data_IF_270720699881
#
_entry.id   IF_270720699881
#
_cell.length_a   1.000
_cell.length_b   1.000
_cell.length_c   1.000
_cell.angle_alpha   90.00
_cell.angle_beta   90.00
_cell.angle_gamma   90.00
#
_symmetry.space_group_name_H-M   'P 1'
#
loop_
_entity.id
_entity.type
_entity.pdbx_description
1 polymer ?
#
# COMPACT_ATOMS: atom_id res chain seq x y z
N UNK A 1 -14.36 12.29 -0.46
CA UNK A 1 -14.66 12.33 -1.41
C UNK A 1 -13.63 13.61 -2.13
N UNK A 2 -12.32 13.31 -3.24
CA UNK A 2 -11.83 14.05 -3.89
C UNK A 2 -12.92 15.49 -4.01
N UNK A 3 -12.20 16.89 -3.87
CA UNK A 3 -12.67 18.13 -4.28
C UNK A 3 -12.26 18.40 -5.56
N UNK A 4 -13.31 19.04 -6.40
CA UNK A 4 -13.30 19.43 -7.60
C UNK A 4 -11.91 19.79 -7.98
N UNK A 5 -10.80 20.43 -7.11
CA UNK A 5 -9.53 21.08 -7.43
C UNK A 5 -8.48 19.90 -7.49
N UNK A 6 -8.91 18.70 -7.09
CA UNK A 6 -8.01 17.65 -6.95
C UNK A 6 -8.28 16.59 -8.05
N UNK A 7 -9.42 16.62 -8.21
CA UNK A 7 -10.23 15.58 -9.46
C UNK A 7 -9.37 16.45 -10.94
N UNK A 8 -9.55 17.77 -10.98
CA UNK A 8 -8.48 18.39 -12.11
C UNK A 8 -6.97 18.08 -12.11
N UNK A 9 -6.61 17.64 -10.85
CA UNK A 9 -5.00 17.43 -10.65
C UNK A 9 -4.35 16.47 -11.05
N UNK A 10 -5.52 15.25 -10.53
CA UNK A 10 -5.59 14.01 -10.94
C UNK A 10 -5.63 13.61 -12.76
N UNK A 11 -6.62 14.06 -13.18
CA UNK A 11 -6.29 14.16 -14.32
C UNK A 11 -5.25 14.34 -15.34
N UNK A 12 -4.52 15.67 -14.81
CA UNK A 12 -3.02 16.54 -15.14
C UNK A 12 -2.13 15.29 -14.96
N UNK A 13 -2.43 14.46 -13.87
CA UNK A 13 -1.44 13.74 -13.67
C UNK A 13 -1.56 12.46 -14.34
N UNK A 14 -3.00 11.75 -14.73
CA UNK A 14 -2.86 10.93 -15.47
C UNK A 14 -2.40 10.99 -16.97
N UNK A 15 -2.87 11.82 -17.49
CA UNK A 15 -2.60 12.20 -19.00
C UNK A 15 -1.02 12.12 -18.81
N UNK A 16 0.28 12.97 -17.89
CA UNK A 16 1.63 13.00 -17.55
C UNK A 16 1.84 11.39 -17.61
N UNK A 17 1.35 10.62 -16.84
CA UNK A 17 1.66 9.60 -16.24
C UNK A 17 1.49 8.37 -17.43
N UNK A 18 0.72 8.52 -18.31
CA UNK A 18 0.51 7.68 -19.74
C UNK A 18 1.55 7.99 -20.91
N UNK A 19 2.10 9.49 -20.71
CA UNK A 19 3.44 10.31 -21.56
C UNK A 19 4.45 9.72 -21.19
N UNK A 20 4.57 9.43 -19.88
CA UNK A 20 5.99 9.06 -19.34
C UNK A 20 6.01 7.50 -19.34
N UNK A 21 5.52 7.11 -19.12
CA UNK A 21 5.81 5.14 -19.21
C UNK A 21 5.33 4.56 -20.52
N UNK A 22 4.72 5.68 -21.47
CA UNK A 22 4.71 4.88 -22.67
C UNK A 22 5.89 4.37 -23.38
N UNK A 23 5.78 2.88 -24.88
CA UNK A 23 7.03 2.92 -25.52
C UNK A 23 6.52 2.64 -26.67
N UNK A 24 7.33 2.29 -27.44
CA UNK A 24 7.03 1.93 -29.09
C UNK A 24 6.98 0.56 -29.33
N UNK A 25 7.18 -0.30 -28.79
CA UNK A 25 7.48 -1.70 -28.98
C UNK A 25 6.00 -2.53 -28.42
N UNK A 26 5.11 -2.64 -29.63
CA UNK A 26 3.32 -2.77 -29.67
C UNK A 26 3.33 -3.98 -28.23
N UNK A 27 3.93 -5.09 -27.88
CA UNK A 27 4.03 -5.69 -26.68
C UNK A 27 3.56 -4.92 -25.62
N UNK A 28 4.88 -4.41 -25.34
CA UNK A 28 4.74 -3.33 -23.97
C UNK A 28 4.09 -1.85 -24.03
N UNK A 29 3.80 -1.76 -24.95
CA UNK A 29 2.75 -0.73 -25.32
C UNK A 29 1.10 -1.20 -25.19
N UNK A 30 0.89 -2.65 -25.40
CA UNK A 30 -0.54 -3.25 -25.11
C UNK A 30 -0.87 -3.61 -23.46
N UNK A 31 0.43 -4.16 -22.52
CA UNK A 31 0.53 -4.19 -21.37
C UNK A 31 0.16 -2.71 -20.80
N UNK A 32 1.14 -1.76 -21.19
CA UNK A 32 0.91 -0.33 -20.22
C UNK A 32 -0.35 0.17 -20.49
N UNK A 33 -0.94 -0.48 -21.93
CA UNK A 33 -2.38 0.29 -21.77
C UNK A 33 -3.47 -0.51 -21.18
N UNK A 34 -3.43 -1.75 -20.85
CA UNK A 34 -3.84 -2.25 -19.92
C UNK A 34 -3.87 -1.81 -18.28
N UNK A 35 -2.37 -1.85 -18.23
CA UNK A 35 -2.42 -1.12 -16.98
C UNK A 35 -3.27 0.19 -16.53
N UNK A 36 -2.97 1.32 -17.64
CA UNK A 36 -3.46 2.33 -17.01
C UNK A 36 -4.83 2.54 -17.35
N UNK A 37 -5.19 1.46 -17.93
CA UNK A 37 -7.77 1.20 -18.08
C UNK A 37 -7.22 0.69 -16.95
N UNK A 38 -6.79 -0.21 -16.18
CA UNK A 38 -7.31 -1.01 -14.90
C UNK A 38 -6.73 -0.51 -13.98
N UNK A 39 -6.47 1.17 -13.78
CA UNK A 39 -5.86 1.95 -13.10
C UNK A 39 -6.92 1.52 -11.56
N UNK A 40 -5.77 1.21 -10.04
CA UNK A 40 -6.80 1.24 -9.04
C UNK A 40 -7.43 3.00 -8.49
N UNK A 41 -7.80 3.09 -7.35
CA UNK A 41 -7.58 3.88 -6.64
C UNK A 41 -6.78 5.58 -6.63
N UNK A 42 -5.88 5.33 -7.00
CA UNK A 42 -4.32 5.70 -7.34
C UNK A 42 -4.27 7.19 -5.78
N UNK A 43 -4.36 6.34 -4.08
CA UNK A 43 -4.14 6.97 -3.39
C UNK A 43 -3.14 7.39 -3.51
N UNK A 44 -1.69 7.29 -3.86
CA UNK A 44 -0.50 7.57 -3.54
C UNK A 44 -0.05 9.19 -4.22
N UNK A 45 -0.54 8.91 -5.52
CA UNK A 45 -0.55 10.71 -6.12
C UNK A 45 -1.46 10.93 -5.98
N UNK A 46 -2.60 10.73 -5.19
CA UNK A 46 -3.65 11.86 -4.66
C UNK A 46 -3.29 12.34 -3.24
N UNK A 47 -2.33 11.88 -2.51
CA UNK A 47 -2.14 12.17 -1.23
C UNK A 47 -1.14 13.10 -1.40
N UNK A 48 0.04 12.69 -2.09
CA UNK A 48 0.62 14.06 -2.90
C UNK A 48 -0.10 15.24 -3.41
N UNK A 49 -0.77 14.83 -4.20
CA UNK A 49 -1.15 16.21 -4.77
C UNK A 49 -2.08 16.88 -3.42
N UNK A 50 -3.06 16.17 -2.75
CA UNK A 50 -3.88 16.78 -1.11
C UNK A 50 -2.59 17.62 -0.60
N UNK A 51 -1.22 17.32 -0.37
CA UNK A 51 -0.13 17.56 0.53
C UNK A 51 0.17 19.03 0.23
N UNK A 52 0.51 18.77 -1.08
CA UNK A 52 1.07 19.37 -1.93
C UNK A 52 0.45 20.88 -2.10
N UNK A 53 -0.98 20.73 -2.13
CA UNK A 53 -1.99 21.83 -2.42
C UNK A 53 -2.22 22.41 -0.93
N UNK A 54 -1.72 21.78 -0.21
CA UNK A 54 -1.49 22.37 1.53
C UNK A 54 -0.76 23.34 1.67
N UNK A 55 0.24 23.09 1.53
CA UNK A 55 1.25 24.64 0.75
C UNK A 55 1.50 25.17 -0.14
N UNK A 56 1.08 24.92 -1.30
CA UNK A 56 1.27 25.88 -2.86
C UNK A 56 -0.55 25.92 -3.35
N UNK A 57 -0.70 26.85 -3.66
CA UNK A 57 -2.23 27.07 -4.53
C UNK A 57 -1.90 26.53 -5.83
N UNK A 58 -0.82 26.53 -6.59
CA UNK A 58 -0.53 26.12 -7.93
C UNK A 58 0.63 25.17 -7.71
N UNK A 59 0.52 23.72 -8.48
CA UNK A 59 1.45 22.60 -8.01
C UNK A 59 2.24 22.96 -9.23
N UNK A 60 3.51 22.67 -9.09
CA UNK A 60 4.34 22.84 -10.18
C UNK A 60 4.84 21.06 -10.46
N UNK A 61 5.86 21.70 -11.56
CA UNK A 61 6.02 20.38 -12.69
C UNK A 61 6.65 19.02 -11.59
N UNK A 62 7.34 19.02 -10.69
CA UNK A 62 7.83 18.27 -9.86
C UNK A 62 6.59 17.54 -8.85
N UNK A 63 5.92 18.39 -8.51
CA UNK A 63 5.13 18.09 -8.07
C UNK A 63 3.83 16.44 -8.62
N UNK A 64 4.14 16.82 -10.35
CA UNK A 64 3.46 15.57 -11.03
C UNK A 64 4.74 14.57 -11.07
N UNK A 65 5.97 15.05 -11.54
CA UNK A 65 7.13 13.89 -11.76
C UNK A 65 7.03 13.13 -10.54
N UNK A 66 6.56 13.76 -9.75
CA UNK A 66 6.51 12.98 -8.18
C UNK A 66 5.45 11.76 -8.18
N UNK A 67 4.41 12.52 -8.32
CA UNK A 67 3.46 11.28 -8.42
C UNK A 67 3.30 10.17 -9.54
N UNK A 68 3.80 10.59 -10.75
CA UNK A 68 4.77 9.33 -11.71
C UNK A 68 5.40 8.81 -11.27
N UNK A 69 6.51 9.08 -10.48
CA UNK A 69 7.56 7.72 -9.95
C UNK A 69 6.75 7.37 -8.78
N UNK A 70 5.99 7.76 -7.76
CA UNK A 70 5.21 6.59 -6.86
C UNK A 70 4.18 5.79 -7.74
N UNK A 71 3.48 6.23 -8.53
CA UNK A 71 3.01 5.08 -8.99
C UNK A 71 3.44 4.20 -10.02
N UNK A 72 4.75 4.54 -10.37
CA UNK A 72 5.28 4.04 -11.79
C UNK A 72 5.86 2.42 -11.15
N UNK A 73 6.78 3.05 -9.61
CA UNK A 73 6.98 2.28 -8.50
C UNK A 73 5.91 1.07 -7.77
N UNK A 74 4.90 1.90 -8.08
CA UNK A 74 4.21 0.97 -7.29
C UNK A 74 3.00 -0.02 -8.15
N UNK A 75 3.13 0.62 -9.59
CA UNK A 75 2.79 -0.64 -10.64
C UNK A 75 3.86 -1.94 -11.18
N UNK A 76 5.20 -0.99 -10.81
CA UNK A 76 6.19 -2.20 -11.26
C UNK A 76 6.20 -3.05 -9.82
N UNK A 77 6.42 -2.57 -8.88
CA UNK A 77 5.87 -3.93 -7.57
C UNK A 77 4.38 -4.67 -7.44
N UNK A 78 3.70 -4.21 -7.82
CA UNK A 78 2.59 -5.01 -8.23
C UNK A 78 2.58 -6.10 -9.28
N UNK A 79 3.74 -5.30 -10.39
CA UNK A 79 3.64 -6.89 -11.26
C UNK A 79 4.20 -8.26 -10.85
N UNK A 80 5.82 -7.64 -10.24
CA UNK A 80 6.28 -8.41 -9.55
C UNK A 80 5.47 -9.65 -8.35
N UNK A 81 5.28 -8.48 -7.66
CA UNK A 81 4.55 -9.59 -6.52
C UNK A 81 3.20 -10.61 -7.23
N UNK A 82 2.31 -9.79 -8.22
CA UNK A 82 1.58 -11.14 -9.03
C UNK A 82 1.89 -12.60 -9.30
N UNK A 83 3.54 -11.94 -9.57
CA UNK A 83 4.31 -13.23 -10.09
C UNK A 83 4.54 -14.13 -9.43
N UNK A 84 4.87 -13.86 -7.74
CA UNK A 84 5.57 -13.92 -6.73
C UNK A 84 4.58 -14.97 -6.14
N UNK A 85 3.22 -14.54 -6.01
CA UNK A 85 2.03 -14.49 -5.05
C UNK A 85 1.14 -15.84 -6.33
N UNK A 86 1.68 -16.07 -7.35
CA UNK A 86 1.13 -16.41 -8.45
C UNK A 86 -0.58 -16.22 -8.76
N UNK A 87 -0.75 -15.04 -8.70
CA UNK A 87 -2.14 -14.13 -8.61
C UNK A 87 -2.70 -14.54 -9.66
N UNK A 88 -4.06 -14.93 -10.16
CA UNK A 88 -4.38 -15.19 -11.00
C UNK A 88 -5.53 -13.73 -11.42
N UNK A 89 -6.03 -13.55 -10.52
CA UNK A 89 -6.78 -11.78 -10.40
C UNK A 89 -6.52 -10.33 -9.85
N UNK A 90 -6.10 -9.59 -10.38
CA UNK A 90 -6.26 -8.49 -9.58
C UNK A 90 -7.40 -7.18 -9.81
N UNK A 91 -7.92 -6.90 -8.71
CA UNK A 91 -8.72 -5.69 -8.99
C UNK A 91 -10.60 -6.56 -9.49
N UNK A 92 -10.56 -7.38 -9.94
CA UNK A 92 -11.74 -7.99 -10.41
C UNK A 92 -11.43 -8.57 -11.94
N UNK A 93 -10.22 -8.13 -12.33
CA UNK A 93 -9.69 -8.79 -13.75
C UNK A 93 -8.64 -9.57 -13.83
N UNK A 94 -8.06 -10.16 -14.61
CA UNK A 94 -7.23 -10.71 -14.86
C UNK A 94 -5.79 -10.21 -14.59
N UNK A 95 -4.65 -10.52 -14.13
CA UNK A 95 -3.44 -9.98 -13.77
C UNK A 95 -2.89 -10.47 -15.13
N UNK A 96 -1.69 -9.21 -14.96
CA UNK A 96 -0.63 -9.23 -15.91
C UNK A 96 -0.37 -10.71 -16.18
N UNK A 97 0.60 -11.28 -15.46
CA UNK A 97 1.14 -12.28 -15.78
C UNK A 97 -0.25 -13.80 -15.78
N UNK A 98 -1.02 -13.68 -15.66
CA UNK A 98 -2.37 -14.80 -16.04
C UNK A 98 -2.17 -14.23 -17.74
N UNK A 99 -2.22 -13.24 -18.31
CA UNK A 99 -2.78 -12.57 -19.49
C UNK A 99 -1.57 -13.05 -20.73
N UNK A 100 -0.67 -12.22 -19.60
CA UNK A 100 0.94 -12.20 -20.82
C UNK A 100 2.07 -13.38 -20.40
N UNK A 101 2.07 -13.86 -19.52
CA UNK A 101 2.60 -15.43 -18.65
C UNK A 101 3.87 -14.18 -17.41
N UNK A 102 4.24 -14.75 -16.80
CA UNK A 102 5.16 -14.81 -15.85
C UNK A 102 6.45 -13.69 -16.62
N UNK A 103 7.02 -14.19 -17.57
CA UNK A 103 8.07 -14.11 -17.96
C UNK A 103 7.90 -11.99 -18.25
N UNK A 104 6.95 -11.91 -18.88
CA UNK A 104 6.32 -10.53 -19.21
C UNK A 104 6.05 -9.60 -18.10
N UNK A 105 5.47 -10.03 -17.12
CA UNK A 105 5.06 -9.28 -16.19
C UNK A 105 6.30 -8.97 -15.23
N UNK A 106 7.24 -10.21 -15.11
CA UNK A 106 8.66 -9.34 -14.69
C UNK A 106 9.12 -7.91 -15.74
N UNK A 107 9.53 -8.64 -17.09
CA UNK A 107 10.09 -7.11 -17.93
C UNK A 107 9.20 -6.18 -17.64
N UNK A 108 7.82 -6.07 -17.85
CA UNK A 108 7.16 -5.06 -17.95
C UNK A 108 7.74 -4.24 -16.45
N UNK A 109 7.53 -4.78 -15.58
CA UNK A 109 8.04 -4.39 -13.98
C UNK A 109 9.39 -4.26 -14.07
N UNK A 110 10.30 -4.73 -14.63
CA UNK A 110 11.81 -4.05 -14.77
C UNK A 110 11.76 -3.19 -15.84
N UNK A 111 11.08 -2.97 -16.71
CA UNK A 111 11.26 -1.48 -17.54
C UNK A 111 10.29 -0.38 -16.79
N UNK A 112 9.11 -0.69 -15.67
CA UNK A 112 8.88 0.44 -15.23
C UNK A 112 9.62 1.11 -14.47
N UNK A 113 10.21 0.36 -13.48
CA UNK A 113 11.66 0.77 -12.56
C UNK A 113 12.88 1.17 -12.98
N UNK A 114 12.87 0.80 -14.64
CA UNK A 114 13.95 1.57 -15.34
C UNK A 114 13.42 2.85 -16.01
N UNK A 115 12.29 3.37 -16.20
CA UNK A 115 11.54 4.32 -16.18
C UNK A 115 11.71 5.03 -15.38
N UNK A 116 11.68 5.08 -13.98
CA UNK A 116 11.71 5.72 -12.66
C UNK A 116 12.73 6.71 -12.75
N UNK A 117 14.09 5.56 -12.86
CA UNK A 117 15.62 5.88 -12.87
C UNK A 117 15.61 6.59 -14.12
N UNK A 118 15.24 6.65 -15.34
CA UNK A 118 15.17 7.89 -16.26
C UNK A 118 14.80 9.09 -16.15
N UNK A 119 13.29 9.30 -15.38
CA UNK A 119 12.62 10.13 -15.14
C UNK A 119 13.27 11.13 -14.14
N UNK A 120 13.98 10.08 -13.45
CA UNK A 120 14.71 10.85 -12.02
C UNK A 120 16.37 11.64 -12.80
N UNK A 121 16.47 11.14 -13.36
CA UNK A 121 18.01 11.66 -14.20
C UNK A 121 18.08 12.34 -15.11
N UNK A 122 17.32 12.72 -15.83
CA UNK A 122 16.96 13.39 -16.94
C UNK A 122 17.14 15.13 -16.00
N UNK A 123 16.01 15.00 -14.55
CA UNK A 123 15.81 16.31 -14.80
C UNK A 123 16.66 16.75 -13.82
N UNK A 124 18.08 16.33 -13.61
CA UNK A 124 18.99 16.64 -12.66
C UNK A 124 18.45 16.64 -10.64
N UNK A 125 17.63 15.95 -11.09
CA UNK A 125 16.94 15.66 -9.22
C UNK A 125 17.45 14.40 -8.63
N UNK A 126 18.59 14.24 -8.27
CA UNK A 126 19.81 13.66 -7.20
C UNK A 126 18.50 12.83 -6.27
N UNK A 127 17.95 13.81 -5.28
CA UNK A 127 17.02 13.97 -4.47
C UNK A 127 15.89 12.63 -4.73
N UNK A 128 15.25 13.17 -5.69
CA UNK A 128 14.12 12.46 -6.63
C UNK A 128 14.92 10.88 -6.95
N UNK A 129 15.80 10.61 -7.50
CA UNK A 129 16.31 9.41 -7.41
C UNK A 129 16.62 8.43 -6.31
N UNK A 130 17.25 9.42 -5.61
CA UNK A 130 18.00 8.95 -4.00
C UNK A 130 16.43 8.28 -3.56
N UNK A 131 15.47 9.13 -3.14
CA UNK A 131 14.21 8.93 -2.24
C UNK A 131 14.00 7.24 -3.09
N UNK A 132 13.40 7.72 -4.61
CA UNK A 132 13.03 6.27 -4.81
C UNK A 132 13.95 4.73 -4.81
N UNK A 133 15.01 5.12 -4.90
CA UNK A 133 15.82 4.47 -4.53
C UNK A 133 16.05 3.73 -3.40
N UNK A 134 16.07 4.54 -2.53
CA UNK A 134 16.10 3.66 -1.21
C UNK A 134 14.29 3.41 -0.71
N UNK A 135 13.46 4.05 -1.14
CA UNK A 135 11.99 2.88 -1.15
C UNK A 135 12.34 1.75 -1.73
N UNK A 136 12.31 1.52 -3.00
CA UNK A 136 12.41 0.36 -3.89
C UNK A 136 13.81 -0.66 -3.04
N UNK A 137 14.20 -0.51 -2.12
CA UNK A 137 15.19 -0.76 -1.23
C UNK A 137 14.63 -1.73 -0.41
N UNK A 138 13.87 -0.55 0.64
CA UNK A 138 13.04 -0.89 1.79
C UNK A 138 12.17 -1.61 1.47
N UNK A 139 11.33 -1.49 0.56
CA UNK A 139 10.11 -2.13 -0.16
C UNK A 139 10.81 -3.90 -0.06
N UNK A 140 11.44 -3.84 -1.06
CA UNK A 140 12.50 -5.54 -0.96
C UNK A 140 12.76 -6.31 -0.02
N UNK A 141 13.11 -5.53 1.29
CA UNK A 141 13.80 -5.86 2.31
C UNK A 141 12.64 -6.27 3.29
N UNK A 142 11.42 -5.54 3.21
CA UNK A 142 10.43 -6.04 3.88
C UNK A 142 9.37 -7.40 3.15
N UNK A 143 9.25 -7.27 1.70
CA UNK A 143 8.80 -8.66 1.37
C UNK A 143 10.06 -9.74 1.72
N UNK A 144 10.57 -9.84 1.84
CA UNK A 144 11.61 -11.36 1.93
C UNK A 144 11.64 -11.04 3.32
N UNK A 145 11.74 -9.82 4.52
CA UNK A 145 11.48 -10.29 5.77
C UNK A 145 10.03 -11.49 6.00
N UNK A 146 8.93 -10.62 4.99
CA UNK A 146 7.89 -11.34 5.37
C UNK A 146 7.77 -12.85 5.07
N UNK A 147 8.50 -12.96 3.79
CA UNK A 147 8.55 -14.16 2.79
C UNK A 147 9.02 -15.48 3.73
N UNK A 148 10.59 -14.85 5.03
CA UNK A 148 11.25 -15.66 5.91
C UNK A 148 10.26 -15.89 6.92
N UNK A 149 9.34 -14.96 7.11
CA UNK A 149 8.68 -15.13 8.51
C UNK A 149 7.13 -15.55 8.63
N UNK A 150 7.04 -15.87 7.36
CA UNK A 150 5.36 -16.98 6.42
C UNK A 150 5.57 -18.10 7.60
N UNK A 151 4.47 -18.54 7.85
CA UNK A 151 4.35 -19.74 8.43
C UNK A 151 4.86 -19.40 9.66
N UNK A 152 5.68 -18.65 10.66
CA UNK A 152 6.00 -18.47 12.24
C UNK A 152 4.99 -17.87 12.77
N UNK A 153 4.24 -18.69 13.22
CA UNK A 153 3.62 -18.52 14.68
C UNK A 153 3.73 -17.95 15.74
N UNK A 154 5.17 -17.55 15.73
CA UNK A 154 5.69 -16.91 16.85
C UNK A 154 6.26 -15.49 16.98
N UNK A 155 5.55 -14.88 15.09
CA UNK A 155 5.50 -13.43 14.96
C UNK A 155 5.13 -12.65 15.83
N UNK A 156 6.07 -11.59 16.56
CA UNK A 156 5.77 -10.57 17.45
C UNK A 156 4.79 -9.41 16.24
N UNK A 157 3.81 -8.59 17.38
CA UNK A 157 3.22 -7.42 16.74
C UNK A 157 4.50 -6.53 16.24
N UNK A 158 5.32 -6.47 16.78
CA UNK A 158 6.65 -5.40 16.30
C UNK A 158 7.50 -5.68 15.12
N UNK A 159 7.60 -7.20 15.24
CA UNK A 159 8.21 -7.82 13.46
C UNK A 159 6.92 -7.88 12.93
N UNK A 160 5.40 -7.34 13.13
CA UNK A 160 4.66 -7.32 11.80
C UNK A 160 4.41 -5.92 11.40
N UNK A 161 4.82 -5.37 12.43
CA UNK A 161 4.66 -3.52 11.74
C UNK A 161 6.24 -3.38 11.63
N UNK A 162 6.90 -4.18 11.57
CA UNK A 162 8.17 -3.38 10.89
C UNK A 162 7.68 -4.16 9.58
N UNK A 163 7.23 -4.81 9.17
CA UNK A 163 7.01 -5.96 7.84
C UNK A 163 6.11 -4.77 7.27
N UNK A 164 5.27 -4.66 7.92
CA UNK A 164 4.45 -3.59 6.75
C UNK A 164 4.96 -2.10 6.73
N UNK A 165 5.53 -1.23 7.38
CA UNK A 165 5.95 -0.24 7.45
C UNK A 165 6.89 -0.65 6.12
N UNK A 166 7.96 -1.56 6.04
CA UNK A 166 9.03 -1.73 5.39
C UNK A 166 7.79 -2.31 3.51
N UNK A 167 7.26 -2.74 4.02
CA UNK A 167 6.87 -3.39 2.37
C UNK A 167 5.56 -2.49 2.28
N UNK A 168 4.76 -1.46 3.09
CA UNK A 168 4.01 -0.59 2.60
C UNK A 168 4.08 0.75 2.86
N UNK A 169 4.37 0.84 4.01
CA UNK A 169 4.53 2.02 4.51
C UNK A 169 5.37 3.26 4.04
N UNK A 170 6.59 2.54 3.91
CA UNK A 170 8.11 3.23 2.45
C UNK A 170 7.40 3.86 1.50
N UNK A 171 6.85 3.33 0.38
CA UNK A 171 6.25 4.26 -0.61
C UNK A 171 4.97 5.10 -0.08
N UNK A 172 4.60 5.23 1.01
CA UNK A 172 3.45 6.49 1.50
C UNK A 172 4.49 7.27 1.94
N UNK A 173 5.52 6.87 2.80
CA UNK A 173 6.50 7.50 3.49
C UNK A 173 7.41 8.63 2.08
N UNK A 174 7.76 7.89 1.11
CA UNK A 174 8.44 8.35 -0.30
C UNK A 174 7.14 9.76 -0.89
N UNK A 175 5.78 9.24 -0.64
CA UNK A 175 4.91 10.49 -0.90
C UNK A 175 5.03 11.60 0.16
N UNK A 176 5.51 11.44 1.49
CA UNK A 176 6.46 12.58 2.52
C UNK A 176 7.15 13.14 1.94
N UNK A 177 7.93 12.35 1.85
CA UNK A 177 9.26 12.95 1.20
C UNK A 177 9.50 13.78 -0.05
N UNK A 178 8.66 13.47 -0.88
CA UNK A 178 8.81 14.10 -2.42
C UNK A 178 7.54 15.43 -2.36
N UNK A 179 6.70 15.57 -1.47
CA UNK A 179 5.86 16.93 -1.11
C UNK A 179 6.70 17.58 -0.13
N UNK A 180 7.71 17.08 0.76
CA UNK A 180 8.92 17.85 1.84
C UNK A 180 9.74 18.60 0.74
N UNK A 181 10.67 17.69 -0.04
CA UNK A 181 11.28 18.29 -1.40
C UNK A 181 10.95 19.20 -1.87
N UNK A 182 9.96 18.99 -2.82
CA UNK A 182 8.99 19.83 -3.64
C UNK A 182 8.75 20.98 -3.34
N UNK A 183 8.18 21.57 -1.77
CA UNK A 183 8.21 22.70 -1.28
C UNK A 183 9.05 22.81 -0.42
N UNK A 184 10.28 22.84 -0.53
CA UNK A 184 11.56 23.23 0.98
C UNK A 184 11.56 23.16 2.01
N UNK A 185 10.35 22.41 2.65
CA UNK A 185 9.76 22.15 3.98
C UNK A 185 11.35 22.08 4.43
N UNK A 186 11.38 22.51 6.39
CA UNK A 186 12.13 22.45 6.86
C UNK A 186 12.91 21.19 7.17
N UNK A 187 13.40 20.65 8.08
CA UNK A 187 13.65 19.28 8.80
C UNK A 187 12.61 19.12 9.42
N UNK A 188 12.32 19.70 10.37
CA UNK A 188 11.15 19.51 11.09
C UNK A 188 9.57 19.11 10.96
N UNK A 189 9.36 19.89 9.73
CA UNK A 189 8.34 19.58 8.70
C UNK A 189 8.35 18.26 8.31
N UNK A 190 9.63 18.20 7.75
CA UNK A 190 9.64 16.75 6.73
C UNK A 190 9.22 15.77 7.97
N UNK A 191 10.41 15.35 9.01
CA UNK A 191 10.07 14.45 9.96
C UNK A 191 8.60 14.26 10.26
N UNK A 192 7.86 15.30 10.57
CA UNK A 192 6.63 15.80 10.77
C UNK A 192 5.46 14.72 9.55
N UNK A 193 6.17 15.25 8.28
CA UNK A 193 5.09 14.81 7.11
C UNK A 193 5.58 13.55 6.80
N UNK A 194 6.72 13.10 7.37
CA UNK A 194 6.93 11.67 6.68
C UNK A 194 6.48 10.46 7.92
N UNK A 195 6.21 11.28 9.34
CA UNK A 195 5.16 10.50 10.00
C UNK A 195 3.99 10.45 9.70
N UNK A 196 3.43 11.54 9.50
CA UNK A 196 1.77 10.78 8.71
C UNK A 196 1.66 10.60 7.66
N UNK A 197 2.59 10.42 6.73
CA UNK A 197 2.55 9.43 5.82
C UNK A 197 2.57 8.07 5.72
N UNK A 198 4.09 8.00 6.66
CA UNK A 198 3.84 6.33 7.01
C UNK A 198 2.67 6.06 8.19
N UNK A 199 2.35 6.82 8.88
CA UNK A 199 0.98 6.39 9.49
C UNK A 199 -0.10 6.14 8.84
N UNK A 200 -0.31 6.60 7.45
CA UNK A 200 -0.99 6.41 6.37
C UNK A 200 -1.07 4.81 5.64
N UNK A 201 0.16 4.79 5.81
CA UNK A 201 0.82 3.57 4.93
C UNK A 201 0.37 2.22 6.29
N UNK A 202 0.11 2.78 7.12
CA UNK A 202 0.07 1.38 8.24
C UNK A 202 -1.30 1.37 8.39
N UNK A 203 -1.87 2.18 8.27
CA UNK A 203 -3.29 2.27 8.56
C UNK A 203 -3.70 1.88 7.27
N UNK A 204 -3.76 2.08 6.02
CA UNK A 204 -4.01 1.50 4.60
C UNK A 204 -3.85 -0.06 4.90
N UNK A 205 -2.64 -0.83 5.29
CA UNK A 205 -2.21 -1.72 5.33
C UNK A 205 -3.02 -2.86 6.04
N UNK A 206 -3.21 -2.36 7.74
CA UNK A 206 -3.92 -3.00 9.04
C UNK A 206 -5.44 -2.89 8.29
N UNK A 207 -6.29 -2.00 7.58
CA UNK A 207 -7.46 -1.92 6.88
C UNK A 207 -7.45 -3.15 5.88
N UNK A 208 -6.33 -3.24 4.75
CA UNK A 208 -6.10 -4.30 3.89
C UNK A 208 -6.33 -5.79 4.47
N UNK A 209 -5.27 -5.61 5.54
CA UNK A 209 -5.39 -6.99 6.42
C UNK A 209 -6.83 -7.36 6.55
N UNK A 210 -8.11 -6.30 7.43
CA UNK A 210 -9.45 -6.36 8.39
C UNK A 210 -10.04 -6.64 7.20
N UNK A 211 -10.01 -6.10 5.49
CA UNK A 211 -10.87 -6.74 4.28
C UNK A 211 -10.80 -8.08 4.12
N UNK A 212 -9.94 -8.74 4.47
CA UNK A 212 -9.65 -10.12 4.38
C UNK A 212 -10.73 -10.72 5.35
N UNK A 213 -11.20 -10.16 6.11
CA UNK A 213 -11.94 -10.91 7.50
C UNK A 213 -13.68 -10.43 7.02
N UNK A 214 -13.80 -8.90 6.26
CA UNK A 214 -15.45 -8.65 5.88
C UNK A 214 -16.47 -9.85 5.46
N UNK A 215 -16.90 -10.24 6.05
CA UNK A 215 -18.28 -10.95 5.72
C UNK A 215 -19.22 -10.17 4.44
N UNK A 216 -18.52 -10.76 3.20
CA UNK A 216 -19.44 -10.26 1.75
C UNK A 216 -20.34 -10.87 1.62
N UNK A 217 -21.83 -10.83 1.48
CA UNK A 217 -22.82 -11.87 0.97
C UNK A 217 -22.58 -12.42 -0.58
N UNK A 218 -21.37 -12.34 -1.17
CA UNK A 218 -20.93 -13.39 -2.26
C UNK A 218 -19.52 -13.84 -1.91
N UNK A 219 -20.14 -15.71 -2.26
CA UNK A 219 -19.33 -16.74 -2.01
C UNK A 219 -18.37 -16.23 -3.08
N UNK A 220 -17.56 -15.82 -3.04
CA UNK A 220 -16.30 -15.81 -4.17
C UNK A 220 -15.17 -16.35 -3.45
N UNK A 221 -14.42 -17.21 -3.88
CA UNK A 221 -13.28 -18.11 -3.70
C UNK A 221 -11.73 -17.47 -3.23
N UNK A 222 -12.20 -15.82 -3.17
CA UNK A 222 -11.13 -14.74 -3.04
C UNK A 222 -11.11 -14.07 -1.46
N UNK A 223 -11.51 -14.84 -0.68
CA UNK A 223 -11.75 -14.49 1.05
C UNK A 223 -10.75 -15.11 1.31
N UNK A 224 -9.90 -14.75 2.91
CA UNK A 224 -9.35 -15.36 3.98
C UNK A 224 -8.42 -15.79 2.83
N UNK A 225 -7.37 -14.99 1.61
CA UNK A 225 -6.27 -15.27 0.95
C UNK A 225 -4.70 -15.54 2.55
N UNK A 226 -5.14 -14.52 3.21
CA UNK A 226 -3.97 -14.26 4.08
C UNK A 226 -3.82 -15.19 5.11
N UNK A 227 -5.00 -15.69 5.14
CA UNK A 227 -5.05 -16.88 6.14
C UNK A 227 -4.41 -18.68 5.44
N UNK A 228 -5.14 -18.37 3.74
CA UNK A 228 -4.67 -19.45 3.40
C UNK A 228 -3.28 -19.79 2.89
N UNK A 229 -2.43 -18.40 2.85
CA UNK A 229 -1.05 -18.54 2.24
C UNK A 229 -0.23 -18.25 3.64
N UNK A 230 -0.75 -18.65 4.77
CA UNK A 230 -0.24 -18.71 6.07
C UNK A 230 0.40 -17.14 6.91
N UNK A 231 -0.12 -16.57 6.02
CA UNK A 231 0.26 -15.28 6.21
C UNK A 231 -0.55 -14.18 7.37
N UNK A 232 0.44 -14.01 8.56
CA UNK A 232 -0.16 -13.61 9.92
C UNK A 232 -0.59 -12.30 10.15
N UNK A 233 -1.55 -11.89 10.25
CA UNK A 233 -2.19 -10.25 10.26
C UNK A 233 -2.40 -9.88 11.33
N UNK A 234 -2.57 -8.88 11.64
CA UNK A 234 -2.60 -8.31 13.15
C UNK A 234 -3.48 -8.86 14.09
N UNK A 235 -4.72 -9.10 13.50
CA UNK A 235 -6.02 -10.02 14.18
C UNK A 235 -5.37 -11.16 14.86
N UNK A 236 -4.78 -12.07 13.74
CA UNK A 236 -4.34 -13.25 13.95
C UNK A 236 -3.06 -13.37 15.23
N UNK A 237 -2.62 -12.33 15.51
CA UNK A 237 -1.00 -12.20 16.18
C UNK A 237 -1.52 -11.46 17.13
N UNK A 238 -2.58 -11.17 17.19
CA UNK A 238 -3.13 -10.22 18.66
C UNK A 238 -3.91 -11.67 19.69
N UNK A 239 -4.81 -12.49 19.14
CA UNK A 239 -5.25 -13.70 19.71
C UNK A 239 -4.25 -14.81 20.00
N UNK A 240 -3.44 -15.25 18.97
CA UNK A 240 -1.93 -15.74 19.66
C UNK A 240 -1.10 -15.71 20.72
N UNK A 241 -1.06 -14.09 21.22
CA UNK A 241 -0.51 -12.98 22.31
C UNK A 241 -1.11 -13.34 23.38
N UNK A 242 -2.21 -13.16 23.26
CA UNK A 242 -3.10 -12.67 24.23
C UNK A 242 -4.12 -13.42 24.96
N UNK A 243 -4.96 -14.40 24.06
CA UNK A 243 -5.53 -15.19 24.36
C UNK A 243 -5.33 -16.28 25.73
N UNK A 244 -5.86 -17.27 26.41
CA UNK A 244 -5.54 -18.06 26.73
C UNK A 244 -5.06 -19.22 26.16
N UNK A 245 -4.47 -20.03 26.66
CA UNK A 245 -3.73 -21.20 26.54
C UNK A 245 -4.01 -22.22 25.72
N UNK A 246 -5.53 -22.87 26.38
CA UNK A 246 -6.30 -23.30 25.30
C UNK A 246 -6.81 -22.97 23.80
N UNK A 247 -7.51 -21.50 23.92
CA UNK A 247 -7.13 -20.69 22.83
C UNK A 247 -6.13 -20.76 21.87
N UNK A 248 -4.90 -20.43 21.99
CA UNK A 248 -3.64 -20.20 21.37
C UNK A 248 -3.39 -21.55 20.67
N UNK A 249 -3.75 -22.74 21.61
CA UNK A 249 -2.89 -23.91 21.01
C UNK A 249 -4.12 -24.44 19.81
N UNK A 250 -5.35 -24.21 20.33
CA UNK A 250 -6.99 -24.66 18.93
C UNK A 250 -6.21 -23.91 17.81
N UNK A 251 -6.12 -22.46 18.07
CA UNK A 251 -5.79 -21.47 16.74
C UNK A 251 -4.57 -22.24 16.31
N UNK A 252 -3.21 -22.14 16.43
CA UNK A 252 -1.77 -22.86 16.25
C UNK A 252 -2.41 -24.25 15.57
N UNK A 253 -3.32 -25.08 16.12
CA UNK A 253 -3.31 -26.52 15.38
C UNK A 253 -4.06 -26.24 14.20
N UNK A 254 -5.26 -24.83 13.85
CA UNK A 254 -5.90 -25.26 12.49
C UNK A 254 -4.82 -24.06 12.21
N UNK A 255 -4.02 -23.14 11.88
CA UNK A 255 -3.11 -22.87 11.36
C UNK A 255 -2.39 -23.50 10.30
N UNK A 256 -1.94 -24.83 11.59
CA UNK A 256 -0.88 -25.29 10.56
C UNK A 256 -1.43 -26.26 9.22
N UNK A 257 -2.71 -26.43 9.24
CA UNK A 257 -3.16 -27.94 8.66
C UNK A 257 -2.77 -27.00 6.93
N UNK A 258 -2.60 -27.85 6.37
CA UNK A 258 -1.70 -27.46 4.67
C UNK A 258 -3.23 -26.91 4.37
N UNK A 259 -4.09 -28.28 4.27
CA UNK A 259 -5.59 -27.96 3.55
C UNK A 259 -6.38 -27.27 4.53
N UNK A 260 -6.38 -26.06 4.45
CA UNK A 260 -7.51 -25.18 4.54
C UNK A 260 -8.94 -25.03 4.00
N UNK A 261 -9.99 -26.25 4.27
CA UNK A 261 -10.96 -26.35 3.57
C UNK A 261 -11.76 -24.98 4.61
N UNK A 262 -13.02 -24.93 3.82
CA UNK A 262 -14.11 -23.86 4.50
C UNK A 262 -14.48 -23.96 6.01
N UNK A 263 -14.43 -24.92 6.42
CA UNK A 263 -14.69 -25.11 8.12
C UNK A 263 -13.83 -24.77 8.61
N UNK A 264 -12.20 -25.26 8.67
CA UNK A 264 -11.19 -24.48 9.24
C UNK A 264 -11.01 -23.09 9.23
N UNK A 265 -11.21 -22.22 8.38
CA UNK A 265 -11.27 -21.29 7.69
C UNK A 265 -12.45 -20.53 8.74
N UNK A 266 -13.79 -20.98 8.72
CA UNK A 266 -14.86 -20.41 9.66
C UNK A 266 -14.43 -20.27 11.37
N UNK A 267 -13.37 -21.71 11.47
CA UNK A 267 -13.81 -21.86 12.26
C UNK A 267 -11.87 -21.33 13.28
N UNK A 268 -11.37 -20.19 12.05
CA UNK A 268 -10.39 -19.62 12.44
C UNK A 268 -10.93 -18.35 12.44
N UNK A 269 -11.78 -17.61 12.08
CA UNK A 269 -12.49 -16.64 11.72
C UNK A 269 -13.25 -16.29 13.25
N UNK A 270 -13.96 -17.98 13.35
CA UNK A 270 -14.55 -16.83 14.67
C UNK A 270 -13.77 -16.85 16.39
N UNK A 271 -12.97 -17.89 16.08
CA UNK A 271 -11.99 -17.11 17.35
C UNK A 271 -11.23 -16.06 17.24
N UNK A 272 -11.05 -15.79 15.57
CA UNK A 272 -10.32 -14.49 15.91
C UNK A 272 -11.31 -13.47 16.86
N UNK A 273 -12.66 -13.43 16.00
CA UNK A 273 -13.84 -12.42 16.40
C UNK A 273 -13.84 -12.56 17.53
N UNK A 274 -14.09 -13.99 18.30
CA UNK A 274 -14.67 -13.72 19.77
C UNK A 274 -13.26 -13.64 20.43
N UNK A 275 -12.58 -13.81 20.27
CA UNK A 275 -11.35 -13.21 20.80
C UNK A 275 -10.77 -11.97 20.94
N UNK A 276 -11.16 -10.94 19.93
CA UNK A 276 -11.39 -9.41 19.72
C UNK A 276 -10.06 -9.22 18.91
N UNK A 277 -9.66 -9.88 18.07
CA UNK A 277 -8.77 -9.68 17.02
C UNK A 277 -8.69 -8.61 15.92
N UNK A 278 -10.27 -8.58 16.04
CA UNK A 278 -10.61 -8.11 15.09
C UNK A 278 -10.85 -6.70 15.52
N UNK A 279 -11.56 -6.39 16.60
CA UNK A 279 -11.41 -5.16 17.42
C UNK A 279 -10.20 -4.21 17.91
N UNK A 280 -9.31 -5.12 18.32
CA UNK A 280 -8.34 -4.85 18.65
C UNK A 280 -7.61 -3.92 17.38
N UNK A 281 -7.35 -4.78 15.57
CA UNK A 281 -7.21 -3.86 14.71
C UNK A 281 -7.81 -2.60 14.43
N UNK A 282 -8.64 -2.92 14.17
CA UNK A 282 -10.02 -1.63 14.22
C UNK A 282 -9.40 -0.50 15.14
N UNK A 283 -9.22 -0.82 16.88
CA UNK A 283 -8.88 0.13 17.78
C UNK A 283 -7.24 0.79 17.36
N UNK A 284 -6.30 -0.27 16.50
CA UNK A 284 -5.12 0.12 16.16
C UNK A 284 -5.01 1.01 14.90
N UNK A 285 -6.22 1.37 14.25
CA UNK A 285 -6.30 2.65 12.86
C UNK A 285 -6.67 3.62 13.82
N UNK A 286 -7.90 3.98 14.91
CA UNK A 286 -8.26 4.73 15.34
C UNK A 286 -6.82 5.37 16.10
N UNK A 287 -6.27 4.60 17.07
CA UNK A 287 -5.24 5.38 17.45
C UNK A 287 -4.18 5.93 16.67
N UNK A 288 -3.85 5.15 15.45
CA UNK A 288 -2.89 6.11 14.92
C UNK A 288 -3.60 7.17 14.26
N UNK A 289 -4.77 7.40 13.89
CA UNK A 289 -5.42 8.30 13.05
C UNK A 289 -5.50 9.81 13.75
N UNK A 290 -6.25 9.25 14.78
CA UNK A 290 -5.87 10.40 16.38
C UNK A 290 -4.24 10.89 15.97
N UNK A 291 -3.22 10.13 16.17
CA UNK A 291 -2.01 10.90 16.47
C UNK A 291 -1.60 11.48 15.13
N UNK A 292 -2.23 10.98 13.75
CA UNK A 292 -1.94 11.43 12.63
C UNK A 292 -2.92 12.99 12.46
N UNK A 293 -3.68 12.89 13.02
CA UNK A 293 -4.29 14.34 13.29
C UNK A 293 -3.95 15.50 14.32
N UNK A 294 -3.06 14.82 15.52
CA UNK A 294 -2.64 16.08 16.05
C UNK A 294 -1.14 16.25 15.36
N UNK A 295 -0.54 15.66 14.70
CA UNK A 295 0.89 15.62 14.00
C UNK A 295 0.34 16.92 12.67
N UNK A 296 -1.08 16.49 11.80
CA UNK A 296 -1.22 17.62 11.19
C UNK A 296 -1.54 18.82 11.56
N UNK A 297 -1.88 18.91 12.78
CA UNK A 297 -2.07 20.14 13.42
C UNK A 297 -0.53 20.96 13.80
N UNK A 298 0.31 20.65 13.16
CA UNK A 298 1.79 21.24 13.63
C UNK A 298 1.77 21.45 12.46
N UNK A 299 1.27 21.16 11.35
CA UNK A 299 2.55 22.06 9.76
C UNK A 299 1.30 23.04 9.67
N UNK A 300 1.94 23.59 8.69
CA UNK A 300 1.47 25.14 8.25
C UNK A 300 0.50 24.90 6.86
N UNK A 301 -0.20 23.80 7.20
CA UNK A 301 -1.31 23.55 5.60
C UNK A 301 -2.76 24.27 5.59
N UNK A 302 -3.17 24.70 4.74
CA UNK A 302 -3.92 24.93 4.39
C UNK A 302 -5.59 24.39 4.14
N UNK A 303 -5.14 23.07 4.07
CA UNK A 303 -6.25 22.66 3.89
C UNK A 303 -6.43 20.96 4.64
N UNK A 304 -6.00 21.35 5.74
CA UNK A 304 -6.28 20.41 6.75
C UNK A 304 -7.38 19.71 6.92
N UNK A 305 -7.99 19.91 6.54
CA UNK A 305 -9.59 19.31 6.71
C UNK A 305 -9.58 17.83 5.71
N UNK A 306 -9.30 18.24 4.70
CA UNK A 306 -9.21 17.57 3.21
C UNK A 306 -8.32 16.04 3.22
N UNK A 307 -7.36 16.50 4.07
CA UNK A 307 -6.28 15.58 4.15
C UNK A 307 -6.97 14.60 5.41
N UNK A 308 -7.78 15.07 6.56
CA UNK A 308 -8.34 14.38 7.34
C UNK A 308 -9.15 13.31 6.88
N UNK A 309 -10.55 14.15 5.55
CA UNK A 309 -10.84 13.50 4.85
C UNK A 309 -10.62 12.45 4.40
N UNK A 310 -9.28 12.18 3.89
CA UNK A 310 -8.56 11.90 3.09
C UNK A 310 -8.19 10.44 3.72
N UNK A 311 -7.55 10.55 5.08
CA UNK A 311 -7.50 9.42 6.36
C UNK A 311 -8.92 8.50 6.63
N UNK A 312 -9.82 9.50 7.11
CA UNK A 312 -10.90 8.66 7.07
C UNK A 312 -11.81 7.96 5.98
N UNK A 313 -11.29 8.44 4.72
CA UNK A 313 -11.70 7.19 3.88
C UNK A 313 -11.07 6.27 3.59
N UNK A 314 -9.25 6.05 3.87
CA UNK A 314 -8.22 4.82 3.81
C UNK A 314 -8.99 4.22 5.09
N UNK A 315 -9.48 4.70 6.12
CA UNK A 315 -9.59 3.94 7.40
C UNK A 315 -10.86 2.96 7.31
N UNK A 316 -12.25 3.48 6.77
CA UNK A 316 -13.09 3.31 6.49
C UNK A 316 -13.83 3.05 5.07
N UNK A 317 -12.87 2.65 4.40
CA UNK A 317 -12.66 2.03 2.75
C UNK A 317 -13.71 0.22 3.15
N UNK A 318 -14.12 -0.13 2.15
CA UNK A 318 -14.91 -1.23 1.92
C UNK A 318 -14.63 -2.04 0.83
N UNK A 319 -14.75 -3.25 0.51
CA UNK A 319 -14.21 -3.60 -1.06
C UNK A 319 -14.79 -3.16 -1.97
#
# INVERSE_FOLDING_TARGET
MLSKNIKKEMKLFQKKYSSYINSDVPLLKSVISFIVKNKGKQIRPQLILILSKGYKSKLEEDTYTSCVLVETLHNATLLHDDVVDDASLRRGVFSVNNIWKNKIAVLVGDYLLAKGVIISSEQDKKEHLHILSNTVKTMIEGELTQFKKNNNIKISEKEYFNIINKKTGSLFNACGQFVALNNNLSKNEEKILQKITNNIGIIFQIKDDLLDFEKTKRKSKTKFIDIINNQLTLPIIYVLRKSSFKIKRQLKGLLKKDDKNYEIIENIYKIITEEGGIKYSENKIIELQEETFILINQLSLNNKAEIREMIKYISKRKI
#
